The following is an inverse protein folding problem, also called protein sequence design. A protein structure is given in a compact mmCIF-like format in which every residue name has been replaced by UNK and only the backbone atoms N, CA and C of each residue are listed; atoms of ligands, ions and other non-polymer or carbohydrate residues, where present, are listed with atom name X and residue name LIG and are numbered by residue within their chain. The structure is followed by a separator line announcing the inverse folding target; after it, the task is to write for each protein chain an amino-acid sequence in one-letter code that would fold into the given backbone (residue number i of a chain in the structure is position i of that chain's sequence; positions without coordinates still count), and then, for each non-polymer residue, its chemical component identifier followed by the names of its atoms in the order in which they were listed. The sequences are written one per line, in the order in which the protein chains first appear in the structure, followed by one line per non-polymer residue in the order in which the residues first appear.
data_IF_903022550889
#
_entry.id   IF_903022550889
#
_cell.length_a   1.000
_cell.length_b   1.000
_cell.length_c   1.000
_cell.angle_alpha   90.00
_cell.angle_beta   90.00
_cell.angle_gamma   90.00
#
_symmetry.space_group_name_H-M   'P 1'
#
loop_
_entity.id
_entity.type
_entity.pdbx_description
1 polymer ?
#
# COMPACT_ATOMS: atom_id res chain seq x y z
N UNK A 1 -16.07 26.63 48.30
CA UNK A 1 -15.42 25.75 47.55
C UNK A 1 -16.18 24.61 46.86
N UNK A 2 -15.46 25.54 45.13
CA UNK A 2 -15.77 24.80 44.28
C UNK A 2 -15.32 23.44 44.16
N UNK A 3 -16.30 22.22 43.75
CA UNK A 3 -15.71 21.11 43.24
C UNK A 3 -15.76 20.92 41.80
N UNK A 4 -14.04 21.49 41.23
CA UNK A 4 -13.75 21.35 39.97
C UNK A 4 -13.85 19.85 39.81
N UNK A 5 -15.04 18.74 38.84
CA UNK A 5 -14.40 17.47 38.83
C UNK A 5 -14.66 17.89 37.41
N UNK A 6 -13.51 18.31 36.84
CA UNK A 6 -12.93 18.35 35.56
C UNK A 6 -12.64 16.76 35.68
N UNK A 7 -12.99 15.35 35.96
CA UNK A 7 -13.00 14.63 35.07
C UNK A 7 -12.52 14.41 33.69
N UNK A 8 -10.89 14.94 33.39
CA UNK A 8 -10.39 14.61 32.39
C UNK A 8 -10.30 12.63 32.67
N UNK A 9 -10.74 11.73 31.45
CA UNK A 9 -10.40 10.83 31.00
C UNK A 9 -9.62 10.80 30.38
N UNK A 10 -8.75 11.22 30.02
CA UNK A 10 -7.49 11.38 29.31
C UNK A 10 -5.98 10.77 30.98
N UNK A 11 -5.56 9.34 30.59
CA UNK A 11 -4.37 9.13 31.05
C UNK A 11 -4.68 7.48 31.67
N UNK A 12 -5.61 6.65 31.38
CA UNK A 12 -5.44 5.24 31.65
C UNK A 12 -5.42 4.33 30.75
N UNK A 13 -4.32 5.01 29.93
CA UNK A 13 -3.93 3.92 28.80
C UNK A 13 -2.51 3.32 29.47
N UNK A 14 -2.11 1.99 29.53
CA UNK A 14 -0.70 1.63 29.97
C UNK A 14 -0.14 2.60 28.89
N UNK A 15 1.36 2.99 29.29
CA UNK A 15 2.26 3.94 28.07
C UNK A 15 3.01 2.73 26.88
N UNK A 16 2.61 3.40 26.16
CA UNK A 16 3.04 2.73 24.88
C UNK A 16 4.08 2.65 24.70
N UNK A 17 4.57 1.08 24.48
CA UNK A 17 6.08 0.49 24.58
C UNK A 17 6.24 -0.30 23.28
N UNK A 18 5.93 0.18 21.94
CA UNK A 18 5.80 0.19 20.62
C UNK A 18 7.27 0.64 20.09
N UNK A 19 7.74 0.90 18.71
CA UNK A 19 8.49 1.44 18.06
C UNK A 19 8.37 3.02 18.35
N UNK A 20 9.31 3.64 18.72
CA UNK A 20 9.35 4.87 18.66
C UNK A 20 9.58 5.57 16.92
N UNK A 21 9.03 6.57 16.70
CA UNK A 21 9.10 7.48 15.26
C UNK A 21 8.99 8.73 15.36
N UNK A 22 9.41 9.39 16.56
CA UNK A 22 9.51 10.54 16.96
C UNK A 22 8.75 11.31 17.13
N UNK A 23 7.70 10.73 17.57
CA UNK A 23 6.37 11.72 17.02
C UNK A 23 5.73 11.83 18.85
N UNK A 24 6.13 11.48 19.74
CA UNK A 24 6.02 11.45 20.70
C UNK A 24 4.74 10.88 21.01
N UNK A 25 3.54 11.55 21.92
CA UNK A 25 2.07 11.08 22.21
C UNK A 25 1.67 10.55 21.14
N UNK A 26 1.94 10.90 19.44
CA UNK A 26 1.15 10.16 18.67
C UNK A 26 2.00 8.78 18.05
N UNK A 27 3.30 8.52 18.90
CA UNK A 27 3.58 7.23 18.57
C UNK A 27 3.05 5.60 18.66
N UNK A 28 1.39 5.60 19.27
CA UNK A 28 0.70 4.77 19.21
C UNK A 28 -0.01 5.00 17.75
N UNK A 29 -0.58 5.97 17.81
CA UNK A 29 -0.95 6.06 16.43
C UNK A 29 -0.54 5.98 15.04
N UNK A 30 0.86 6.22 15.40
CA UNK A 30 1.78 6.20 14.16
C UNK A 30 1.78 4.73 13.97
N UNK A 31 2.06 3.90 14.81
CA UNK A 31 1.98 2.08 14.75
C UNK A 31 1.08 1.99 14.44
N UNK A 32 -0.03 1.99 14.93
CA UNK A 32 -1.45 1.73 14.43
C UNK A 32 -1.60 2.06 12.79
N UNK A 33 -1.25 3.62 12.20
CA UNK A 33 -1.15 3.67 10.97
C UNK A 33 0.02 2.30 9.51
N UNK A 34 1.10 2.47 10.39
CA UNK A 34 2.18 1.58 10.27
C UNK A 34 1.92 0.06 9.96
N UNK A 35 0.96 -0.43 10.66
CA UNK A 35 0.60 -2.00 10.71
C UNK A 35 -0.57 -1.83 9.71
N UNK A 36 -1.31 -1.16 9.50
CA UNK A 36 -2.69 -1.13 8.28
C UNK A 36 -2.04 -1.36 7.15
N UNK A 37 -2.10 -2.56 6.75
CA UNK A 37 -1.97 -2.83 5.14
C UNK A 37 -2.74 -2.11 3.74
N UNK A 38 -1.40 -1.28 3.03
CA UNK A 38 -2.28 -0.99 2.36
C UNK A 38 -2.85 -1.15 1.18
N UNK A 39 -3.12 -2.41 0.96
CA UNK A 39 -4.07 -3.17 -0.07
C UNK A 39 -5.51 -2.98 0.70
N UNK A 40 -5.80 -2.71 1.98
CA UNK A 40 -6.72 -2.39 2.54
C UNK A 40 -7.01 -0.60 2.47
N UNK A 41 -6.02 0.03 1.27
CA UNK A 41 -6.27 1.57 1.59
C UNK A 41 -7.84 1.84 0.72
N UNK A 42 -8.58 2.71 0.22
CA UNK A 42 -9.33 3.43 -0.54
C UNK A 42 -9.01 3.22 -2.08
N UNK A 43 -9.48 3.04 -3.28
CA UNK A 43 -9.00 2.88 -4.58
C UNK A 43 -9.42 3.83 -5.54
N UNK A 44 -9.01 4.41 -5.87
CA UNK A 44 -8.88 5.46 -7.42
C UNK A 44 -10.12 5.32 -7.90
N UNK A 45 -10.91 4.31 -8.45
CA UNK A 45 -12.27 3.77 -8.91
C UNK A 45 -13.50 3.36 -7.97
N UNK A 46 -12.84 3.69 -6.27
CA UNK A 46 -14.22 3.14 -5.54
C UNK A 46 -15.20 4.51 -5.48
N UNK A 47 -15.10 5.36 -6.10
CA UNK A 47 -16.46 6.45 -5.91
C UNK A 47 -17.53 5.75 -6.88
N UNK A 48 -17.93 5.93 -6.30
CA UNK A 48 -19.55 5.22 -6.36
C UNK A 48 -20.05 4.30 -6.86
N UNK A 49 -21.13 3.03 -5.82
CA UNK A 49 -22.11 2.66 -6.80
C UNK A 49 -21.30 0.89 -7.36
N UNK A 50 -20.37 0.39 -7.52
CA UNK A 50 -19.86 -0.41 -8.12
C UNK A 50 -19.76 -1.40 -6.69
N UNK A 51 -21.05 -2.32 -6.56
CA UNK A 51 -21.02 -3.28 -6.18
C UNK A 51 -19.50 -4.63 -6.98
N UNK A 52 -18.50 -4.46 -6.70
CA UNK A 52 -17.42 -5.23 -7.23
C UNK A 52 -17.94 -6.21 -6.32
N UNK A 53 -18.70 -7.65 -6.72
CA UNK A 53 -18.23 -8.99 -5.86
C UNK A 53 -17.22 -8.80 -6.36
N UNK A 54 -16.28 -9.56 -5.32
CA UNK A 54 -14.81 -10.44 -5.00
C UNK A 54 -15.17 -11.53 -5.85
N UNK A 55 -14.43 -11.79 -6.90
CA UNK A 55 -14.52 -12.43 -7.89
C UNK A 55 -14.31 -13.77 -6.79
N UNK A 56 -15.33 -14.70 -8.07
CA UNK A 56 -15.50 -16.17 -7.65
C UNK A 56 -14.70 -16.83 -7.35
N UNK A 57 -14.36 -17.79 -5.74
CA UNK A 57 -12.99 -18.70 -6.01
C UNK A 57 -12.96 -18.99 -6.79
N UNK A 58 -11.66 -18.62 -7.11
CA UNK A 58 -10.94 -19.58 -8.18
C UNK A 58 -9.79 -20.23 -7.63
N UNK A 59 -10.51 -21.75 -8.10
CA UNK A 59 -10.07 -23.57 -7.31
C UNK A 59 -9.22 -23.61 -7.88
N UNK A 60 -8.82 -23.73 -9.28
CA UNK A 60 -8.25 -24.26 -10.45
C UNK A 60 -7.15 -23.60 -10.97
N UNK A 61 -5.65 -23.43 -11.12
CA UNK A 61 -5.06 -23.13 -11.94
C UNK A 61 -5.01 -22.94 -13.37
N UNK A 62 -6.22 -23.72 -13.82
CA UNK A 62 -6.53 -23.60 -15.65
C UNK A 62 -7.53 -22.70 -15.88
N UNK A 63 -8.48 -22.04 -14.47
CA UNK A 63 -9.22 -20.70 -14.89
C UNK A 63 -8.37 -19.24 -14.82
N UNK A 64 -7.03 -19.65 -14.83
CA UNK A 64 -6.21 -18.28 -14.76
C UNK A 64 -5.53 -18.40 -16.27
N UNK A 65 -4.49 -17.39 -16.93
CA UNK A 65 -4.07 -17.56 -17.67
C UNK A 65 -2.80 -17.89 -18.15
N UNK A 66 -2.19 -18.57 -19.47
CA UNK A 66 -1.51 -19.72 -18.94
C UNK A 66 0.17 -19.09 -18.46
N UNK A 67 0.43 -17.89 -18.82
CA UNK A 67 1.28 -17.13 -18.16
C UNK A 67 1.54 -16.86 -16.81
N UNK A 68 0.41 -16.57 -16.15
CA UNK A 68 -0.23 -16.58 -14.67
C UNK A 68 -0.13 -18.23 -13.84
N UNK A 69 -0.29 -19.07 -14.46
CA UNK A 69 -0.41 -20.09 -14.39
C UNK A 69 0.88 -21.02 -14.31
N UNK A 70 2.09 -20.95 -15.34
CA UNK A 70 3.14 -21.76 -15.22
C UNK A 70 3.81 -21.77 -13.87
N UNK A 71 4.00 -20.70 -13.41
CA UNK A 71 5.10 -20.86 -11.98
C UNK A 71 4.20 -21.73 -11.12
N UNK A 72 2.93 -21.28 -10.97
CA UNK A 72 2.69 -22.25 -9.66
C UNK A 72 1.96 -23.54 -10.22
N UNK A 73 1.89 -23.88 -11.94
CA UNK A 73 2.10 -25.61 -12.06
C UNK A 73 3.37 -26.12 -11.57
N UNK A 74 4.52 -25.43 -12.06
CA UNK A 74 5.47 -25.95 -11.78
C UNK A 74 5.61 -26.71 -10.18
N UNK A 75 5.51 -25.83 -9.42
CA UNK A 75 5.24 -26.78 -7.92
C UNK A 75 4.59 -27.48 -7.63
N UNK A 76 3.67 -28.00 -8.57
CA UNK A 76 2.50 -29.26 -8.55
C UNK A 76 2.86 -30.29 -9.48
N UNK A 77 4.68 -30.55 -9.88
CA UNK A 77 4.96 -31.29 -10.34
C UNK A 77 5.70 -32.79 -9.59
N UNK A 78 5.05 -33.71 -9.39
CA UNK A 78 5.59 -34.56 -8.59
C UNK A 78 4.90 -34.69 -7.85
N UNK A 79 3.76 -34.12 -6.80
CA UNK A 79 2.50 -34.21 -5.95
C UNK A 79 1.45 -35.46 -6.41
N UNK A 80 0.73 -36.26 -5.30
CA UNK A 80 0.15 -36.96 -5.26
C UNK A 80 -1.25 -36.61 -5.87
N UNK A 81 -1.96 -37.01 -6.30
CA UNK A 81 -3.44 -36.71 -6.66
C UNK A 81 -4.68 -35.69 -5.40
N UNK A 82 -4.13 -36.55 -4.05
CA UNK A 82 -5.00 -35.54 -2.97
C UNK A 82 -3.99 -34.60 -2.62
N UNK A 83 -2.46 -34.37 -2.49
CA UNK A 83 -1.75 -33.03 -2.42
C UNK A 83 -1.70 -32.35 -3.53
N UNK A 84 -2.00 -32.45 -4.46
CA UNK A 84 -2.51 -31.83 -5.53
C UNK A 84 -3.95 -30.62 -5.44
N UNK A 85 -4.72 -31.60 -5.17
CA UNK A 85 -6.00 -31.14 -4.96
C UNK A 85 -6.30 -29.98 -3.59
N UNK A 86 -5.48 -30.38 -2.28
CA UNK A 86 -5.58 -29.53 -1.25
C UNK A 86 -4.60 -28.29 -1.72
N UNK A 87 -3.52 -28.11 -2.41
CA UNK A 87 -2.43 -27.09 -3.00
C UNK A 87 -3.16 -26.56 -3.73
N UNK A 88 -3.30 -26.75 -4.89
CA UNK A 88 -4.19 -25.83 -6.12
C UNK A 88 -4.82 -24.90 -5.81
N UNK A 89 -5.80 -24.96 -4.88
CA UNK A 89 -6.57 -23.51 -4.79
C UNK A 89 -6.06 -22.57 -4.04
N UNK A 90 -4.93 -23.22 -2.93
CA UNK A 90 -3.82 -22.10 -2.52
C UNK A 90 -3.21 -21.44 -3.48
N UNK A 91 -2.42 -22.37 -4.12
CA UNK A 91 -1.88 -21.61 -5.63
C UNK A 91 -2.50 -20.84 -6.59
N UNK A 92 -3.77 -21.13 -6.51
CA UNK A 92 -4.62 -20.53 -7.66
C UNK A 92 -5.33 -19.16 -6.86
N UNK A 93 -5.24 -19.26 -5.50
CA UNK A 93 -5.59 -17.50 -4.51
C UNK A 93 -4.57 -16.60 -4.50
N UNK A 94 -2.95 -17.75 -4.58
CA UNK A 94 -2.15 -16.27 -4.32
C UNK A 94 -1.60 -15.86 -5.56
N UNK A 95 -1.96 -16.54 -6.85
CA UNK A 95 -1.77 -16.25 -7.91
C UNK A 95 -2.58 -14.64 -8.60
N UNK A 96 -4.10 -14.61 -8.06
CA UNK A 96 -4.80 -13.99 -8.44
C UNK A 96 -4.70 -12.87 -7.44
N UNK A 97 -4.38 -12.89 -5.69
CA UNK A 97 -3.78 -12.10 -5.13
C UNK A 97 -2.79 -11.24 -5.82
N UNK A 98 -1.13 -11.91 -5.99
CA UNK A 98 -0.07 -11.20 -6.81
C UNK A 98 -0.54 -10.39 -8.04
N UNK A 99 -1.55 -10.89 -8.45
CA UNK A 99 -2.09 -10.04 -10.03
C UNK A 99 -2.83 -8.79 -9.65
N UNK A 100 -3.97 -9.15 -8.40
CA UNK A 100 -4.27 -8.01 -7.93
C UNK A 100 -3.57 -6.89 -7.35
N UNK A 101 -2.46 -7.32 -6.14
CA UNK A 101 -1.48 -6.45 -6.13
C UNK A 101 -0.49 -5.80 -6.90
N UNK A 102 -0.54 -6.30 -7.61
CA UNK A 102 0.59 -5.62 -9.50
C UNK A 102 -0.75 -4.81 -10.10
N UNK A 103 -2.09 -4.96 -10.26
CA UNK A 103 -2.92 -4.19 -10.89
C UNK A 103 -2.98 -2.79 -9.65
N UNK A 104 -2.68 -3.23 -8.51
CA UNK A 104 -2.79 -1.82 -8.08
C UNK A 104 -2.12 -1.03 -7.92
N UNK A 105 -0.76 -1.74 -7.57
CA UNK A 105 0.79 -1.01 -7.78
C UNK A 105 0.89 -0.23 -9.29
N UNK A 106 0.28 -0.70 -10.07
CA UNK A 106 -0.27 -0.20 -11.07
C UNK A 106 -1.03 1.39 -11.30
N UNK A 107 -1.88 1.21 -10.91
CA UNK A 107 -2.91 1.87 -10.94
C UNK A 107 -2.81 3.53 -10.09
N UNK A 108 -2.49 2.97 -8.88
CA UNK A 108 -2.10 3.57 -7.71
C UNK A 108 -3.39 3.47 -6.63
N UNK A 109 -3.68 4.07 -5.43
CA UNK A 109 -4.36 4.02 -4.48
C UNK A 109 -5.33 5.78 -4.49
N UNK A 110 -6.41 5.78 -4.12
CA UNK A 110 -7.77 6.29 -4.47
C UNK A 110 -7.03 8.08 -3.48
N UNK A 111 -7.74 9.06 -3.75
CA UNK A 111 -7.63 10.28 -3.05
C UNK A 111 -7.72 10.19 -1.74
N UNK A 112 -8.62 9.68 -1.23
CA UNK A 112 -9.20 9.25 0.35
C UNK A 112 -7.82 8.48 1.03
N UNK A 113 -6.89 8.04 0.68
CA UNK A 113 -5.96 7.28 0.99
C UNK A 113 -4.82 7.83 1.51
N UNK A 114 -3.97 6.92 2.90
CA UNK A 114 -3.43 7.88 3.55
C UNK A 114 -2.47 8.71 2.91
N UNK A 115 -1.34 9.59 3.01
CA UNK A 115 0.01 9.38 2.46
C UNK A 115 1.10 8.34 2.29
N UNK A 116 0.89 7.64 3.97
CA UNK A 116 1.87 6.31 3.62
C UNK A 116 0.86 5.53 2.46
N UNK A 117 0.01 5.12 2.85
CA UNK A 117 -0.33 4.37 1.46
C UNK A 117 0.26 4.68 0.45
N UNK A 118 0.10 6.14 -0.18
CA UNK A 118 0.64 6.28 -1.30
C UNK A 118 1.99 6.37 -1.70
N UNK A 119 2.70 6.73 -0.55
CA UNK A 119 4.18 6.38 -0.52
C UNK A 119 4.56 4.99 -0.93
N UNK A 120 4.18 3.95 -0.44
CA UNK A 120 4.19 2.39 -0.29
C UNK A 120 4.01 2.19 -1.90
N UNK A 121 2.98 2.58 -2.35
CA UNK A 121 2.47 2.33 -3.56
C UNK A 121 3.27 2.77 -4.49
N UNK A 122 3.80 4.04 -4.17
CA UNK A 122 4.56 4.95 -5.03
C UNK A 122 5.77 4.01 -5.60
N UNK A 123 6.66 3.89 -4.07
CA UNK A 123 7.68 3.00 -4.11
C UNK A 123 7.94 1.64 -5.18
N UNK A 124 6.35 0.73 -4.62
CA UNK A 124 6.39 -0.49 -4.91
C UNK A 124 6.38 0.27 -6.59
N UNK A 125 5.94 0.82 -7.16
CA UNK A 125 5.49 1.00 -8.48
C UNK A 125 6.95 1.26 -9.37
N UNK A 126 7.90 1.91 -8.26
CA UNK A 126 9.29 2.74 -8.98
C UNK A 126 10.18 1.23 -9.03
N UNK A 127 9.93 0.25 -8.23
CA UNK A 127 11.10 -0.59 -7.66
C UNK A 127 10.30 -1.80 -8.67
N UNK A 128 9.40 -2.01 -9.55
CA UNK A 128 8.85 -2.71 -10.08
C UNK A 128 9.42 -1.91 -11.55
N UNK A 129 9.22 -0.63 -12.26
CA UNK A 129 10.03 0.09 -13.30
C UNK A 129 11.63 -0.48 -13.20
N UNK A 130 12.34 -0.19 -12.76
CA UNK A 130 13.47 -0.33 -12.55
C UNK A 130 13.83 -2.24 -12.28
N UNK A 131 13.67 -2.88 -11.90
CA UNK A 131 13.36 -4.28 -11.89
C UNK A 131 13.07 -4.89 -13.41
N UNK A 132 12.05 -3.87 -13.84
CA UNK A 132 11.25 -4.66 -15.64
C UNK A 132 12.57 -4.13 -16.57
N UNK A 133 13.40 -2.40 -16.01
CA UNK A 133 14.61 -2.45 -17.10
C UNK A 133 15.63 -3.30 -16.44
N UNK A 134 16.13 -3.45 -15.37
CA UNK A 134 17.16 -4.28 -15.42
C UNK A 134 17.03 -5.84 -16.01
N UNK A 135 16.12 -6.60 -15.86
CA UNK A 135 15.20 -7.72 -16.65
C UNK A 135 15.70 -7.81 -18.35
N UNK A 136 15.21 -6.10 -18.70
CA UNK A 136 15.01 -5.95 -20.29
C UNK A 136 16.96 -6.12 -20.75
N UNK A 137 17.37 -5.28 -19.77
CA UNK A 137 19.21 -4.73 -20.28
C UNK A 137 20.00 -5.91 -19.96
N UNK A 138 19.15 -7.12 -18.89
CA UNK A 138 19.88 -8.14 -18.98
C UNK A 138 19.87 -9.28 -20.24
N UNK A 139 18.56 -8.73 -20.50
CA UNK A 139 18.00 -9.84 -21.63
C UNK A 139 18.82 -9.41 -22.84
N UNK A 140 18.96 -8.21 -22.95
CA UNK A 140 19.85 -7.29 -24.33
C UNK A 140 21.08 -7.68 -24.40
N UNK A 141 21.84 -7.95 -23.17
CA UNK A 141 23.22 -8.38 -22.67
C UNK A 141 23.57 -9.36 -23.03
N UNK A 142 22.51 -10.14 -22.79
CA UNK A 142 22.92 -12.13 -23.38
C UNK A 142 22.25 -12.59 -24.28
N UNK A 143 21.65 -11.56 -25.45
CA UNK A 143 21.22 -12.25 -26.36
C UNK A 143 22.03 -11.99 -27.48
N UNK A 144 21.97 -13.82 -27.71
CA UNK A 144 23.34 -14.47 -28.38
C UNK A 144 22.34 -15.09 -29.94
N UNK A 145 23.33 -13.96 -30.88
CA UNK A 145 22.84 -14.30 -32.41
C UNK A 145 23.13 -15.52 -33.16
N UNK A 146 24.17 -16.22 -32.01
CA UNK A 146 24.54 -17.98 -32.49
C UNK A 146 25.82 -18.18 -32.08
N UNK A 147 26.81 -19.21 -32.67
CA UNK A 147 27.70 -19.56 -31.67
C UNK A 147 29.05 -19.96 -32.99
N UNK A 148 29.55 -19.93 -32.34
CA UNK A 148 31.24 -20.08 -32.96
C UNK A 148 31.85 -21.49 -32.60
N UNK A 149 32.30 -22.14 -33.46
CA UNK A 149 33.34 -23.23 -32.86
C UNK A 149 35.17 -22.10 -32.37
N UNK A 150 35.21 -22.85 -31.75
CA UNK A 150 36.69 -22.67 -30.90
C UNK A 150 38.12 -23.24 -31.80
N UNK A 151 38.86 -22.05 -32.10
CA UNK A 151 39.90 -22.94 -32.58
C UNK A 151 40.91 -22.87 -31.87
N UNK A 152 42.05 -23.33 -31.58
CA UNK A 152 43.27 -23.27 -30.96
C UNK A 152 44.35 -22.46 -31.80
N UNK A 153 44.39 -21.34 -31.57
CA UNK A 153 45.34 -20.75 -31.82
C UNK A 153 47.07 -21.04 -32.63
N UNK A 154 47.39 -21.89 -31.86
CA UNK A 154 48.42 -22.53 -32.15
C UNK A 154 48.65 -23.63 -33.31
N UNK A 155 47.70 -24.53 -33.26
CA UNK A 155 47.58 -25.90 -34.13
C UNK A 155 46.41 -25.35 -35.36
N UNK A 156 45.40 -24.50 -34.98
CA UNK A 156 44.41 -24.11 -35.88
C UNK A 156 43.42 -25.16 -35.81
N UNK A 157 43.43 -26.23 -35.00
CA UNK A 157 42.15 -26.86 -34.97
C UNK A 157 40.69 -26.98 -34.29
N UNK A 158 40.07 -26.90 -34.51
CA UNK A 158 38.85 -26.85 -33.64
C UNK A 158 38.97 -27.65 -32.18
N UNK A 159 38.97 -26.71 -30.88
CA UNK A 159 39.28 -27.30 -29.64
C UNK A 159 37.81 -28.36 -29.19
N UNK A 160 37.70 -29.45 -28.88
CA UNK A 160 37.24 -30.13 -28.74
C UNK A 160 36.67 -29.99 -26.89
N UNK A 161 35.67 -30.21 -26.88
CA UNK A 161 34.85 -30.55 -25.63
C UNK A 161 34.82 -32.22 -25.15
N UNK A 162 36.02 -32.14 -24.34
CA UNK A 162 36.04 -33.20 -23.60
C UNK A 162 35.08 -34.13 -23.09
N UNK A 163 33.71 -32.94 -22.22
CA UNK A 163 32.69 -33.57 -21.83
C UNK A 163 31.74 -33.93 -23.27
N UNK A 164 31.62 -34.10 -24.38
CA UNK A 164 30.68 -34.26 -25.53
C UNK A 164 31.33 -34.88 -26.41
N UNK A 165 32.44 -34.46 -26.91
CA UNK A 165 33.38 -35.15 -28.12
C UNK A 165 32.84 -33.89 -29.63
N UNK A 166 32.22 -32.89 -29.31
CA UNK A 166 32.05 -32.65 -29.83
C UNK A 166 32.85 -30.92 -29.76
N UNK A 167 32.79 -30.02 -31.07
CA UNK A 167 33.90 -28.82 -31.48
C UNK A 167 33.44 -27.99 -29.89
N UNK A 168 33.69 -27.21 -28.96
CA UNK A 168 33.90 -26.20 -28.02
C UNK A 168 33.10 -25.02 -29.08
N UNK A 169 31.83 -24.96 -28.42
CA UNK A 169 31.21 -23.48 -29.23
C UNK A 169 31.26 -22.76 -28.56
N UNK A 170 31.32 -21.16 -28.54
CA UNK A 170 31.47 -19.86 -28.15
C UNK A 170 30.31 -19.19 -28.33
N UNK A 171 29.29 -18.60 -27.64
CA UNK A 171 28.33 -17.86 -27.82
C UNK A 171 28.44 -16.33 -28.87
N UNK A 172 28.20 -16.30 -29.99
CA UNK A 172 28.09 -15.28 -30.88
C UNK A 172 27.23 -13.95 -29.63
N UNK A 173 27.37 -13.20 -29.15
CA UNK A 173 26.79 -12.06 -28.73
C UNK A 173 26.02 -10.83 -29.59
N UNK A 174 24.88 -10.83 -29.56
CA UNK A 174 24.00 -9.61 -30.30
C UNK A 174 24.55 -8.48 -30.25
N UNK A 175 25.43 -8.01 -28.87
CA UNK A 175 26.13 -6.68 -28.85
C UNK A 175 27.18 -7.12 -28.89
N UNK A 176 28.27 -5.91 -29.12
CA UNK A 176 29.70 -6.14 -29.51
C UNK A 176 30.02 -5.85 -28.07
N UNK A 177 31.33 -6.38 -27.55
CA UNK A 177 31.77 -5.89 -26.16
C UNK A 177 31.32 -4.57 -25.63
N UNK A 178 32.43 -3.72 -26.28
CA UNK A 178 31.98 -2.32 -25.79
C UNK A 178 30.30 -1.54 -25.55
N UNK A 179 29.71 -2.01 -26.60
CA UNK A 179 28.19 -1.70 -26.28
C UNK A 179 27.61 -3.07 -24.89
N UNK A 180 27.96 -4.08 -24.55
CA UNK A 180 27.77 -4.53 -23.56
C UNK A 180 28.04 -3.92 -22.37
N UNK A 181 29.36 -3.66 -22.07
CA UNK A 181 29.51 -3.19 -21.03
C UNK A 181 29.37 -1.59 -20.79
N UNK A 182 28.63 -1.07 -21.50
CA UNK A 182 28.17 0.48 -21.59
C UNK A 182 26.81 -0.22 -21.03
N UNK A 183 25.84 -0.81 -21.18
CA UNK A 183 24.46 -1.92 -20.86
C UNK A 183 24.60 -2.50 -19.78
N UNK A 184 25.71 -3.05 -19.02
CA UNK A 184 26.12 -3.75 -18.22
C UNK A 184 26.58 -2.28 -16.94
N UNK A 185 27.21 -0.94 -17.28
CA UNK A 185 27.50 0.01 -16.48
C UNK A 185 26.06 0.91 -16.25
N UNK A 186 24.81 0.99 -17.26
CA UNK A 186 23.85 1.10 -17.11
C UNK A 186 22.92 0.50 -16.10
N UNK A 187 23.09 -0.51 -16.24
CA UNK A 187 21.99 -2.12 -15.55
C UNK A 187 22.60 -1.80 -13.92
N UNK A 188 24.01 -2.19 -13.58
CA UNK A 188 24.25 -1.78 -12.36
C UNK A 188 24.29 -0.71 -11.39
N UNK A 189 23.83 0.95 -12.34
CA UNK A 189 23.26 2.43 -11.70
C UNK A 189 21.81 2.22 -11.66
N UNK A 190 21.35 1.48 -12.13
CA UNK A 190 19.69 0.71 -11.85
C UNK A 190 19.74 -0.14 -10.44
N UNK A 191 19.98 -1.12 -10.64
CA UNK A 191 20.69 -2.20 -9.23
C UNK A 191 20.86 -0.86 -8.13
N UNK A 192 21.82 0.18 -8.52
CA UNK A 192 22.11 1.05 -7.21
C UNK A 192 21.19 1.85 -6.94
N UNK A 193 20.23 2.35 -7.91
CA UNK A 193 18.91 2.87 -7.75
C UNK A 193 18.37 2.12 -6.51
N UNK A 194 17.78 1.28 -7.17
CA UNK A 194 16.78 -0.12 -6.81
C UNK A 194 17.81 -0.07 -5.15
N UNK A 195 18.68 -0.52 -4.72
CA UNK A 195 19.18 -0.48 -3.07
C UNK A 195 19.00 1.12 -2.77
N UNK A 196 19.30 2.01 -3.30
CA UNK A 196 18.71 3.72 -2.12
C UNK A 196 17.24 3.38 -2.05
N UNK A 197 16.40 2.82 -2.60
CA UNK A 197 15.11 2.77 -2.67
C UNK A 197 14.44 1.80 -2.03
N UNK A 198 15.49 0.77 -1.49
CA UNK A 198 14.95 -0.68 -0.79
C UNK A 198 15.46 -0.34 0.32
N UNK A 199 16.36 1.05 0.42
CA UNK A 199 16.79 1.48 1.62
C UNK A 199 16.69 2.80 2.29
N UNK A 200 17.91 3.48 2.60
CA UNK A 200 17.79 4.35 3.38
C UNK A 200 17.31 5.60 2.80
N UNK A 201 17.01 5.43 1.15
CA UNK A 201 16.20 6.19 0.47
C UNK A 201 14.44 6.40 0.74
N UNK A 202 14.07 5.52 0.54
CA UNK A 202 12.67 4.32 0.11
C UNK A 202 11.99 5.01 2.01
N UNK A 203 13.16 4.40 3.05
CA UNK A 203 12.59 4.37 4.81
C UNK A 203 11.94 5.86 4.83
N UNK A 204 13.29 6.93 4.52
CA UNK A 204 12.74 8.56 4.78
C UNK A 204 11.11 8.78 4.27
N UNK A 205 11.60 8.40 2.78
CA UNK A 205 10.20 8.60 2.58
C UNK A 205 8.85 8.07 2.75
N UNK A 206 8.98 7.21 3.19
CA UNK A 206 8.26 5.97 4.02
C UNK A 206 7.67 6.95 5.69
N UNK A 207 8.84 7.34 6.24
CA UNK A 207 9.07 8.22 7.52
C UNK A 207 8.08 9.69 7.38
N UNK A 208 8.53 10.42 6.63
CA UNK A 208 7.84 11.33 6.03
C UNK A 208 6.77 11.43 6.17
N UNK A 209 6.20 10.17 4.69
CA UNK A 209 4.65 10.07 4.58
C UNK A 209 3.85 9.44 5.72
N UNK A 210 4.64 8.86 6.72
CA UNK A 210 4.09 8.34 8.20
C UNK A 210 3.96 9.74 8.76
N UNK A 211 4.64 10.66 8.87
CA UNK A 211 4.37 11.76 9.52
C UNK A 211 3.09 12.32 9.29
N UNK A 212 2.88 12.60 7.88
CA UNK A 212 1.72 13.45 7.36
C UNK A 212 0.30 12.44 7.26
N UNK A 213 0.74 11.91 7.51
CA UNK A 213 -0.51 10.59 7.43
C UNK A 213 -1.31 10.47 9.60
N UNK A 214 -0.59 10.85 10.47
CA UNK A 214 -0.57 10.64 11.43
C UNK A 214 -1.42 12.31 11.67
N UNK A 215 -0.61 13.44 11.29
CA UNK A 215 -1.30 14.93 11.17
C UNK A 215 -2.69 14.56 10.37
N UNK A 216 -3.05 14.08 9.20
CA UNK A 216 -4.02 13.85 8.49
C UNK A 216 -5.53 13.28 9.52
N UNK A 217 -4.68 12.23 10.01
CA UNK A 217 -5.66 11.19 11.21
C UNK A 217 -6.09 12.10 12.53
N UNK A 218 -4.54 12.66 12.73
CA UNK A 218 -5.57 13.44 14.23
C UNK A 218 -6.83 14.57 13.71
N UNK A 219 -6.19 15.26 12.22
CA UNK A 219 -7.04 15.84 12.11
C UNK A 219 -8.70 15.93 11.64
N UNK A 220 -8.51 14.77 11.17
CA UNK A 220 -9.92 14.16 10.73
C UNK A 220 -10.51 13.77 12.35
N UNK A 221 -9.85 12.76 13.57
CA UNK A 221 -10.43 12.74 14.64
C UNK A 221 -11.10 14.05 15.21
N UNK A 222 -10.06 15.32 15.45
CA UNK A 222 -10.29 16.36 15.93
C UNK A 222 -11.59 17.25 15.34
N UNK A 223 -12.02 16.83 13.92
CA UNK A 223 -12.88 17.61 13.10
C UNK A 223 -14.13 16.85 13.57
N UNK A 224 -13.98 15.35 13.88
CA UNK A 224 -15.47 14.87 14.35
C UNK A 224 -15.42 14.91 15.53
N UNK A 225 -14.68 15.37 16.44
CA UNK A 225 -14.61 16.23 18.29
C UNK A 225 -15.54 17.30 17.98
N UNK A 226 -15.05 17.90 17.17
CA UNK A 226 -15.53 19.71 16.86
C UNK A 226 -17.02 19.41 16.69
N UNK A 227 -17.29 18.40 15.40
CA UNK A 227 -18.92 18.16 14.99
C UNK A 227 -19.82 17.71 15.87
N UNK A 228 -19.18 16.94 17.07
CA UNK A 228 -20.42 16.37 17.78
C UNK A 228 -20.01 17.30 18.80
N UNK A 229 -19.23 18.51 19.55
CA UNK A 229 -19.55 19.67 20.45
C UNK A 229 -20.80 20.77 19.50
N UNK A 230 -20.07 20.53 18.46
CA UNK A 230 -21.04 21.50 17.74
C UNK A 230 -22.16 21.28 17.55
N UNK A 231 -22.86 19.56 17.64
CA UNK A 231 -23.86 19.52 17.51
C UNK A 231 -24.68 19.61 19.21
N UNK A 232 -23.80 19.38 19.78
CA UNK A 232 -24.39 19.42 21.22
C UNK A 232 -24.48 20.75 22.06
N UNK A 233 -23.64 22.24 21.60
CA UNK A 233 -23.84 23.33 21.37
C UNK A 233 -25.40 23.59 21.00
N UNK A 234 -25.37 23.36 19.47
CA UNK A 234 -26.73 23.80 18.39
C UNK A 234 -27.92 23.11 19.46
N UNK A 235 -28.04 21.64 20.21
CA UNK A 235 -29.24 21.39 20.89
C UNK A 235 -29.34 22.29 22.12
N UNK A 236 -28.51 22.51 22.65
CA UNK A 236 -28.38 23.77 24.08
C UNK A 236 -29.27 24.90 23.88
N UNK A 237 -28.71 25.78 22.87
CA UNK A 237 -29.17 26.84 22.33
C UNK A 237 -30.87 26.68 21.93
N UNK A 238 -30.80 25.63 21.70
CA UNK A 238 -32.51 25.10 21.00
C UNK A 238 -33.07 25.19 22.07
N UNK A 239 -32.60 24.56 23.18
CA UNK A 239 -33.34 24.20 24.28
C UNK A 239 -33.50 26.03 25.19
N UNK A 240 -32.56 26.56 25.03
CA UNK A 240 -32.38 27.76 25.82
C UNK A 240 -33.30 28.89 25.09
N UNK A 241 -33.66 28.99 24.07
CA UNK A 241 -34.24 29.39 22.80
C UNK A 241 -35.66 29.44 23.41
N UNK A 242 -36.21 27.49 22.99
CA UNK A 242 -37.55 27.64 23.63
C UNK A 242 -37.92 27.82 25.20
N UNK A 243 -36.51 27.59 26.23
CA UNK A 243 -36.76 28.37 27.37
C UNK A 243 -37.69 29.89 27.45
N UNK A 244 -36.67 30.51 26.98
CA UNK A 244 -36.71 31.71 26.51
C UNK A 244 -38.09 32.36 26.49
N UNK A 245 -38.59 32.00 25.03
CA UNK A 245 -39.67 32.19 24.41
C UNK A 245 -41.22 31.53 25.30
N UNK A 246 -40.90 29.98 26.01
CA UNK A 246 -42.12 30.24 26.87
C UNK A 246 -41.76 30.88 28.87
N UNK A 247 -40.63 31.76 28.81
CA UNK A 247 -40.39 32.53 30.21
C UNK A 247 -41.36 33.77 29.24
N UNK A 248 -41.06 34.04 27.70
CA UNK A 248 -41.75 35.73 27.45
C UNK A 248 -43.19 35.08 27.64
N UNK A 249 -43.65 34.16 27.04
CA UNK A 249 -45.13 33.75 27.35
C UNK A 249 -45.65 34.26 28.80
N UNK A 250 -45.05 33.81 29.45
CA UNK A 250 -45.56 33.13 31.14
C UNK A 250 -45.39 34.72 31.64
N UNK A 251 -44.68 35.94 31.30
CA UNK A 251 -44.53 36.64 31.72
C UNK A 251 -45.10 37.81 31.27
N UNK A 252 -45.41 37.80 30.03
CA UNK A 252 -46.93 38.53 29.18
C UNK A 252 -48.46 38.29 30.12
N UNK A 253 -48.35 36.72 30.29
CA UNK A 253 -49.80 36.47 30.88
C UNK A 253 -49.52 37.26 32.24
N UNK A 254 -48.65 36.76 33.40
CA UNK A 254 -48.62 36.89 34.62
C UNK A 254 -48.67 39.29 34.32
N UNK A 255 -48.42 39.55 33.78
CA UNK A 255 -48.40 40.84 33.77
C UNK A 255 -50.28 41.37 33.31
N UNK A 256 -50.77 40.94 32.60
CA UNK A 256 -51.87 40.87 32.05
C UNK A 256 -52.88 40.60 33.28
N UNK A 257 -53.05 39.22 34.07
CA UNK A 257 -53.69 39.32 35.56
C UNK A 257 -53.29 40.38 36.26
N UNK A 258 -52.03 40.70 36.63
CA UNK A 258 -51.85 41.69 37.37
C UNK A 258 -52.69 42.84 37.31
N UNK A 259 -52.54 43.47 36.09
CA UNK A 259 -52.87 44.87 35.46
C UNK A 259 -54.68 44.50 35.55
N UNK A 260 -55.56 43.12 35.59
CA UNK A 260 -57.12 42.98 35.72
C UNK A 260 -56.62 42.86 37.01
N UNK A 261 -56.02 42.37 38.40
CA UNK A 261 -56.12 42.63 39.87
C UNK A 261 -56.09 44.28 40.24
N UNK A 262 -55.28 45.10 39.83
CA UNK A 262 -55.07 46.60 39.83
C UNK A 262 -56.69 47.25 39.09
N UNK A 263 -57.38 46.59 38.83
CA UNK A 263 -58.36 47.49 38.19
C UNK A 263 -60.13 47.39 38.68
N UNK A 264 -59.92 46.30 39.85
CA UNK A 264 -60.73 46.02 40.70
C UNK A 264 -60.63 46.59 41.95
#
# INVERSE_FOLDING_TARGET
MSNDNTGNLADTSEPYTGPDYDLGDDNALAHEIAETDWRDAPRTHSDTNAKFRRPMTVRSLDALSPEMAAPYRAQLVGLTPEARAALEPKLALQALQAASDEARIMIGVGSQALPLDKARVSIANQERLLERRVDQLAAEINEQTGSRAVYDRETGMAVIDPATGLPKMEPIYALSKGLRDVKAGEMMELVRQLSVLRGPGGEKELDEALKESVAVVRERQQQRANLVEVDRLARETIRKEEIDARAAIRAKHLRGTSNYSASL
#
